data_IF_229028330337
#
_entry.id   IF_229028330337
#
_cell.length_a   1.000
_cell.length_b   1.000
_cell.length_c   1.000
_cell.angle_alpha   90.00
_cell.angle_beta   90.00
_cell.angle_gamma   90.00
#
_symmetry.space_group_name_H-M   'P 1'
#
loop_
_entity.id
_entity.type
_entity.pdbx_description
1 polymer ?
#
# COMPACT_ATOMS: atom_id res chain seq x y z
N UNK A 1 16.65 49.96 -13.75
CA UNK A 1 15.75 50.64 -14.84
C UNK A 1 17.32 50.61 -15.59
N UNK A 2 18.31 51.50 -15.49
CA UNK A 2 19.43 51.50 -16.29
C UNK A 2 20.32 50.57 -16.10
N UNK A 3 20.65 49.30 -14.98
CA UNK A 3 21.25 48.32 -14.57
C UNK A 3 20.73 47.20 -15.04
N UNK A 4 19.28 47.15 -15.31
CA UNK A 4 18.76 46.13 -15.34
C UNK A 4 18.32 46.38 -17.26
N UNK A 5 18.50 47.17 -17.75
CA UNK A 5 18.94 47.45 -19.08
C UNK A 5 20.10 47.29 -19.67
N UNK A 6 21.19 47.02 -18.82
CA UNK A 6 22.62 46.32 -19.33
C UNK A 6 22.32 44.95 -19.29
N UNK A 7 21.76 44.31 -18.07
CA UNK A 7 22.42 43.33 -18.20
C UNK A 7 21.45 42.15 -18.97
N UNK A 8 20.00 42.76 -19.24
CA UNK A 8 19.24 42.45 -20.71
C UNK A 8 19.66 42.52 -21.38
N UNK A 9 20.67 43.88 -22.37
CA UNK A 9 21.40 43.16 -22.92
C UNK A 9 22.59 42.47 -23.45
N UNK A 10 22.96 42.59 -21.78
CA UNK A 10 24.05 41.00 -21.78
C UNK A 10 23.60 39.71 -22.29
N UNK A 11 22.44 39.56 -21.98
CA UNK A 11 21.68 38.09 -21.94
C UNK A 11 21.32 38.08 -23.29
N UNK A 12 21.09 39.38 -23.90
CA UNK A 12 20.32 38.94 -25.34
C UNK A 12 21.23 39.16 -26.07
N UNK A 13 22.67 39.60 -25.59
CA UNK A 13 24.09 39.64 -26.19
C UNK A 13 24.80 38.37 -26.24
N UNK A 14 24.60 37.89 -25.12
CA UNK A 14 25.04 36.03 -24.91
C UNK A 14 24.43 35.08 -25.82
N UNK A 15 23.02 35.63 -26.23
CA UNK A 15 21.89 34.92 -26.53
C UNK A 15 22.26 34.73 -28.42
N UNK A 16 22.60 36.01 -28.61
CA UNK A 16 23.00 36.71 -30.40
C UNK A 16 24.30 35.93 -30.64
N UNK A 17 25.28 35.81 -29.23
CA UNK A 17 26.20 35.06 -29.79
C UNK A 17 26.06 33.56 -29.97
N UNK A 18 25.28 32.82 -29.40
CA UNK A 18 24.92 31.82 -29.51
C UNK A 18 23.33 31.17 -30.99
N UNK A 19 23.16 32.42 -31.45
CA UNK A 19 22.39 32.62 -32.42
C UNK A 19 23.22 33.01 -34.00
N UNK A 20 24.57 33.38 -33.84
CA UNK A 20 25.64 33.33 -34.70
C UNK A 20 25.51 32.10 -35.29
N UNK A 21 25.58 31.23 -34.91
CA UNK A 21 26.68 29.95 -35.07
C UNK A 21 25.62 29.36 -35.82
N UNK A 22 25.31 29.77 -36.78
CA UNK A 22 24.40 28.68 -37.93
C UNK A 22 25.37 27.64 -38.63
N UNK A 23 26.72 27.01 -38.00
CA UNK A 23 27.55 25.95 -38.51
C UNK A 23 27.72 25.32 -37.37
N UNK A 24 27.81 25.35 -36.31
CA UNK A 24 28.47 24.49 -34.92
C UNK A 24 27.13 23.39 -34.27
N UNK A 25 27.22 22.67 -34.45
CA UNK A 25 26.18 21.22 -34.65
C UNK A 25 25.94 21.44 -33.14
N UNK A 26 24.91 21.27 -32.71
CA UNK A 26 24.13 21.22 -31.64
C UNK A 26 24.08 20.12 -31.06
N UNK A 27 25.35 19.55 -31.02
CA UNK A 27 25.67 17.67 -30.68
C UNK A 27 24.93 17.98 -28.94
N UNK A 28 24.43 17.84 -28.67
CA UNK A 28 23.99 17.02 -27.42
C UNK A 28 23.52 17.48 -26.39
N UNK A 29 22.90 18.77 -26.24
CA UNK A 29 22.16 19.42 -25.14
C UNK A 29 20.94 20.01 -26.05
N UNK A 30 19.99 19.13 -25.31
CA UNK A 30 18.22 19.08 -25.76
C UNK A 30 18.18 20.28 -24.96
N UNK A 31 17.40 21.57 -26.56
CA UNK A 31 16.40 22.19 -26.09
C UNK A 31 15.71 22.04 -25.24
N UNK A 32 14.77 20.79 -24.70
CA UNK A 32 14.05 20.44 -23.56
C UNK A 32 14.77 20.87 -22.56
N UNK A 33 16.16 20.25 -21.77
CA UNK A 33 16.80 20.80 -20.99
C UNK A 33 16.66 22.31 -20.78
N UNK A 34 16.96 23.06 -21.60
CA UNK A 34 16.97 24.54 -21.78
C UNK A 34 15.75 25.21 -21.09
N UNK A 35 14.43 24.54 -21.87
CA UNK A 35 13.11 24.65 -21.59
C UNK A 35 12.41 24.76 -20.47
N UNK A 36 12.76 23.00 -19.57
CA UNK A 36 12.74 22.78 -18.16
C UNK A 36 13.37 23.75 -17.38
N UNK A 37 14.30 24.77 -17.96
CA UNK A 37 14.90 25.62 -16.45
C UNK A 37 15.05 27.00 -16.91
N UNK A 38 13.64 27.00 -17.75
CA UNK A 38 13.58 28.22 -17.83
C UNK A 38 12.38 28.33 -16.48
N UNK A 39 12.79 30.20 -15.95
CA UNK A 39 12.19 30.74 -15.20
C UNK A 39 10.81 31.74 -15.61
N UNK A 40 10.18 31.98 -14.69
CA UNK A 40 9.59 32.97 -15.44
C UNK A 40 9.75 34.13 -16.12
N UNK A 41 10.82 34.60 -14.87
CA UNK A 41 11.92 35.72 -15.80
C UNK A 41 12.53 35.69 -17.27
N UNK A 42 12.88 34.53 -17.02
CA UNK A 42 13.68 34.25 -19.07
C UNK A 42 12.56 34.11 -20.12
N UNK A 43 10.95 34.17 -19.60
CA UNK A 43 9.83 34.24 -20.35
C UNK A 43 9.56 35.13 -20.64
N UNK A 44 10.11 36.33 -19.77
CA UNK A 44 9.37 37.68 -20.99
C UNK A 44 10.40 38.35 -21.54
N UNK A 45 11.27 37.98 -22.22
CA UNK A 45 11.74 37.96 -23.66
C UNK A 45 11.76 36.89 -24.72
N UNK A 46 10.43 35.99 -24.35
CA UNK A 46 9.73 35.52 -25.52
C UNK A 46 9.12 35.71 -26.46
N UNK A 47 9.07 36.72 -26.98
CA UNK A 47 8.45 37.53 -28.46
C UNK A 47 9.71 37.52 -29.52
N UNK A 48 11.11 37.02 -28.69
CA UNK A 48 12.09 36.73 -30.23
C UNK A 48 12.34 35.71 -29.99
N UNK A 49 11.87 34.37 -29.30
CA UNK A 49 12.49 33.14 -29.54
C UNK A 49 11.30 32.32 -29.83
N UNK A 50 10.40 32.44 -31.39
CA UNK A 50 8.98 32.32 -31.04
C UNK A 50 9.14 31.15 -32.51
N UNK A 51 9.99 30.61 -32.91
CA UNK A 51 9.67 29.42 -33.79
C UNK A 51 10.42 28.00 -33.50
N UNK A 52 11.83 28.18 -33.13
CA UNK A 52 12.49 27.14 -32.73
C UNK A 52 12.19 26.56 -31.23
N UNK A 53 11.84 27.41 -30.45
CA UNK A 53 11.37 26.71 -29.29
C UNK A 53 9.72 26.22 -29.13
N UNK A 54 8.81 26.61 -30.39
CA UNK A 54 7.64 26.09 -30.61
C UNK A 54 8.03 24.75 -31.57
N UNK A 55 8.96 24.34 -32.27
CA UNK A 55 9.40 23.58 -32.96
C UNK A 55 9.80 22.33 -32.32
N UNK A 56 10.83 22.75 -30.97
CA UNK A 56 11.09 21.63 -30.40
C UNK A 56 10.37 21.04 -28.95
N UNK A 57 8.98 22.31 -28.85
CA UNK A 57 7.93 21.52 -27.97
C UNK A 57 7.04 20.35 -28.73
N UNK A 58 7.09 20.83 -30.02
CA UNK A 58 5.82 19.85 -30.50
C UNK A 58 6.91 18.43 -30.96
N UNK A 59 8.45 18.58 -30.84
CA UNK A 59 8.86 16.86 -31.14
C UNK A 59 8.74 16.32 -29.60
N UNK A 60 8.85 17.07 -28.33
CA UNK A 60 8.90 16.94 -26.95
C UNK A 60 8.43 17.51 -26.20
N UNK A 61 7.23 17.11 -25.69
CA UNK A 61 6.44 17.99 -25.02
C UNK A 61 6.83 18.39 -23.59
N UNK A 62 7.37 19.41 -23.51
CA UNK A 62 7.86 19.82 -22.73
C UNK A 62 7.16 19.75 -21.06
N UNK A 63 7.76 19.36 -19.81
CA UNK A 63 6.67 19.91 -18.58
C UNK A 63 6.92 21.12 -18.24
N UNK A 64 6.08 22.00 -18.42
CA UNK A 64 5.78 23.28 -18.18
C UNK A 64 5.38 23.10 -16.36
N UNK A 65 6.76 23.73 -15.65
CA UNK A 65 6.14 24.17 -14.25
C UNK A 65 5.08 25.44 -14.26
N UNK A 66 3.84 25.57 -13.62
CA UNK A 66 2.95 26.03 -13.43
C UNK A 66 3.15 26.83 -11.70
N UNK A 67 4.14 26.98 -11.40
CA UNK A 67 4.33 26.72 -9.88
C UNK A 67 5.41 27.91 -9.43
N UNK A 68 5.99 28.38 -10.22
CA UNK A 68 7.38 29.43 -9.37
C UNK A 68 6.69 30.86 -9.90
N UNK A 69 6.11 31.46 -8.90
CA UNK A 69 6.20 32.85 -8.88
C UNK A 69 4.84 33.69 -9.29
N UNK A 70 5.07 35.26 -8.91
CA UNK A 70 4.08 36.14 -9.14
C UNK A 70 2.53 35.49 -9.73
N UNK A 71 1.43 36.26 -9.32
CA UNK A 71 0.09 35.36 -9.03
C UNK A 71 -0.20 35.85 -10.86
N UNK A 72 -0.49 37.20 -10.88
CA UNK A 72 -0.61 37.85 -12.29
C UNK A 72 -0.55 37.20 -13.50
N UNK A 73 1.10 37.36 -13.78
CA UNK A 73 2.00 36.77 -14.84
C UNK A 73 1.67 35.47 -15.07
N UNK A 74 1.22 34.93 -14.17
CA UNK A 74 0.87 33.24 -14.05
C UNK A 74 0.09 32.43 -15.28
N UNK A 75 -0.78 32.93 -14.70
CA UNK A 75 -2.14 32.76 -16.00
C UNK A 75 -2.34 33.23 -16.86
N UNK A 76 -1.79 34.30 -17.14
CA UNK A 76 -1.54 35.08 -18.53
C UNK A 76 -0.53 33.89 -19.17
N UNK A 77 0.69 33.65 -18.41
CA UNK A 77 1.47 33.31 -19.40
C UNK A 77 1.27 31.41 -19.56
N UNK A 78 0.60 31.28 -18.40
CA UNK A 78 -0.03 29.72 -18.65
C UNK A 78 -0.89 29.88 -19.65
N UNK A 79 -1.80 30.90 -19.99
CA UNK A 79 -3.22 30.86 -21.10
C UNK A 79 -2.08 31.22 -22.40
N UNK A 80 -1.30 31.72 -22.63
CA UNK A 80 -0.45 32.05 -23.67
C UNK A 80 -0.06 30.77 -23.83
N UNK A 81 0.59 29.73 -23.29
CA UNK A 81 1.88 28.84 -23.58
C UNK A 81 0.55 27.82 -23.77
N UNK A 82 -1.03 27.88 -23.41
CA UNK A 82 -1.69 26.85 -23.32
C UNK A 82 -2.22 27.17 -24.97
N UNK A 83 -2.45 28.32 -25.32
CA UNK A 83 -2.39 28.74 -26.76
C UNK A 83 -1.82 27.93 -28.25
N UNK A 84 -0.14 27.85 -27.62
CA UNK A 84 0.59 27.26 -28.00
C UNK A 84 0.67 26.27 -28.41
N UNK A 85 -0.25 24.99 -27.58
CA UNK A 85 -0.92 23.73 -27.61
C UNK A 85 0.45 22.39 -27.18
N UNK A 86 1.22 22.52 -25.90
CA UNK A 86 3.10 22.01 -25.91
C UNK A 86 3.01 22.36 -24.18
N UNK A 87 2.25 21.13 -23.88
CA UNK A 87 2.15 20.70 -21.91
C UNK A 87 2.16 19.36 -21.78
N UNK A 88 3.26 19.00 -20.92
CA UNK A 88 3.56 18.16 -19.90
C UNK A 88 2.99 18.78 -18.56
N UNK A 89 2.97 18.91 -17.62
CA UNK A 89 2.93 19.56 -16.11
C UNK A 89 2.75 18.70 -15.06
N UNK A 90 4.48 18.56 -14.84
CA UNK A 90 4.96 17.83 -13.39
C UNK A 90 5.45 19.24 -12.49
N UNK A 91 4.89 19.15 -11.10
CA UNK A 91 5.81 19.73 -9.90
C UNK A 91 5.24 19.60 -8.65
N UNK A 92 6.39 19.21 -8.01
CA UNK A 92 6.35 19.07 -6.59
C UNK A 92 6.73 20.95 -5.72
N UNK A 93 6.38 21.18 -5.24
CA UNK A 93 6.18 21.11 -3.55
C UNK A 93 5.58 22.45 -2.93
N UNK A 94 5.20 22.05 -1.71
CA UNK A 94 4.38 22.72 -0.93
C UNK A 94 3.68 24.31 -0.10
N UNK A 95 3.01 25.19 -1.60
CA UNK A 95 2.07 25.86 -0.94
C UNK A 95 1.86 26.99 -2.38
N UNK A 96 1.04 25.50 -3.32
CA UNK A 96 0.39 26.46 -4.56
C UNK A 96 -0.81 27.23 -4.12
N UNK A 97 -1.28 28.63 -4.67
CA UNK A 97 -2.13 29.52 -4.57
C UNK A 97 -3.38 29.56 -5.92
N UNK A 98 -3.27 28.27 -6.96
CA UNK A 98 -3.85 27.92 -7.68
C UNK A 98 -5.13 27.88 -7.05
N UNK A 99 -6.43 28.82 -7.58
CA UNK A 99 -7.73 29.03 -7.17
C UNK A 99 -8.64 28.14 -8.44
N UNK A 100 -10.16 27.98 -8.28
CA UNK A 100 -10.69 27.81 -9.02
C UNK A 100 -10.31 28.41 -10.64
N UNK A 101 -10.88 29.71 -10.29
CA UNK A 101 -10.68 30.82 -11.67
C UNK A 101 -9.64 30.43 -12.10
N UNK A 102 -8.35 30.85 -11.41
CA UNK A 102 -6.80 30.18 -12.03
C UNK A 102 -6.91 29.03 -12.85
N UNK A 103 -7.29 27.51 -12.41
CA UNK A 103 -7.46 26.23 -12.82
C UNK A 103 -8.83 26.41 -14.30
N UNK A 104 -9.65 27.63 -14.13
CA UNK A 104 -10.65 28.09 -15.31
C UNK A 104 -9.79 28.23 -16.44
N UNK A 105 -8.93 29.54 -16.27
CA UNK A 105 -8.07 30.31 -17.11
C UNK A 105 -7.43 29.48 -17.90
N UNK A 106 -6.77 28.29 -17.50
CA UNK A 106 -6.39 27.56 -18.25
C UNK A 106 -6.74 26.65 -18.81
N UNK A 107 -7.48 26.12 -18.08
CA UNK A 107 -8.66 24.78 -18.80
C UNK A 107 -9.56 25.05 -19.58
N UNK A 108 -10.06 26.45 -19.82
CA UNK A 108 -10.86 27.07 -20.36
C UNK A 108 -10.28 27.20 -22.17
N UNK A 109 -8.68 26.96 -22.51
CA UNK A 109 -7.96 27.29 -23.66
C UNK A 109 -8.36 25.77 -24.15
N UNK A 110 -9.00 25.71 -25.04
CA UNK A 110 -9.54 24.26 -26.02
C UNK A 110 -7.97 23.86 -26.78
N UNK A 111 -7.18 24.55 -27.05
CA UNK A 111 -5.98 23.63 -26.90
C UNK A 111 -5.18 23.22 -26.09
N UNK A 112 -4.89 23.97 -24.78
CA UNK A 112 -5.18 22.99 -23.30
C UNK A 112 -5.48 21.73 -23.25
N UNK A 113 -7.14 21.81 -22.97
CA UNK A 113 -7.64 20.75 -22.70
C UNK A 113 -7.38 19.82 -23.69
N UNK A 114 -7.67 20.17 -25.26
CA UNK A 114 -7.81 18.83 -26.27
C UNK A 114 -6.15 18.39 -26.38
N UNK A 115 -5.44 18.54 -25.60
CA UNK A 115 -3.69 18.06 -26.33
C UNK A 115 -3.25 17.34 -24.66
N UNK A 116 -3.72 17.81 -23.31
CA UNK A 116 -3.25 17.29 -21.61
C UNK A 116 -3.31 15.82 -22.17
N UNK A 117 -1.91 15.12 -21.99
CA UNK A 117 -1.81 14.03 -21.10
C UNK A 117 -1.88 13.47 -20.06
N UNK A 118 -1.19 14.44 -19.09
CA UNK A 118 -0.54 14.67 -17.82
C UNK A 118 -0.58 15.51 -17.20
N UNK A 119 -1.43 16.01 -15.80
CA UNK A 119 -1.48 17.00 -15.40
C UNK A 119 -1.40 16.75 -13.70
N UNK A 120 -0.39 17.50 -13.57
CA UNK A 120 -0.42 17.07 -11.59
C UNK A 120 -0.52 18.56 -11.44
N UNK A 121 -1.73 18.66 -10.52
CA UNK A 121 -2.02 19.59 -9.27
C UNK A 121 -1.70 19.67 -7.92
N UNK A 122 -0.90 18.71 -7.76
CA UNK A 122 -0.52 18.05 -6.48
C UNK A 122 -0.30 19.36 -5.35
N UNK A 123 -1.06 19.42 -4.18
CA UNK A 123 -0.71 20.83 -3.10
C UNK A 123 -1.59 21.77 -3.73
N UNK A 124 -2.27 22.16 -4.27
CA UNK A 124 -3.21 23.18 -4.43
C UNK A 124 -4.21 23.33 -3.52
N UNK A 125 -4.07 23.85 -2.71
CA UNK A 125 -4.36 23.90 -1.24
C UNK A 125 -5.61 24.95 -1.48
N UNK A 126 -5.98 25.78 -2.23
CA UNK A 126 -6.88 26.61 -2.80
C UNK A 126 -8.01 25.91 -3.86
N UNK A 127 -7.68 24.91 -4.46
CA UNK A 127 -8.66 24.50 -5.20
C UNK A 127 -9.53 23.96 -4.70
N UNK A 128 -11.20 24.11 -4.76
CA UNK A 128 -12.49 23.63 -4.11
C UNK A 128 -12.94 22.57 -5.55
N UNK A 129 -12.85 22.86 -6.45
CA UNK A 129 -13.15 22.20 -7.58
C UNK A 129 -12.31 22.18 -9.11
N UNK A 130 -12.51 20.65 -8.88
CA UNK A 130 -11.93 20.22 -10.12
C UNK A 130 -12.58 19.58 -11.69
N UNK A 131 -14.27 19.95 -11.77
CA UNK A 131 -15.34 19.85 -12.27
C UNK A 131 -14.50 19.96 -13.72
N UNK A 132 -13.96 21.82 -13.94
CA UNK A 132 -13.54 21.98 -15.50
C UNK A 132 -12.51 20.65 -15.89
N UNK A 133 -11.42 20.09 -15.20
CA UNK A 133 -10.75 19.36 -15.65
C UNK A 133 -11.28 17.96 -16.26
N UNK A 134 -12.75 18.25 -16.64
CA UNK A 134 -13.64 17.17 -17.61
C UNK A 134 -13.25 17.50 -18.89
N UNK A 135 -13.21 18.86 -19.43
CA UNK A 135 -12.61 19.45 -20.63
C UNK A 135 -11.50 18.33 -21.33
N UNK A 136 -10.51 17.99 -20.05
CA UNK A 136 -9.54 17.55 -20.94
C UNK A 136 -9.69 15.82 -21.37
N UNK A 137 -10.17 15.78 -22.84
CA UNK A 137 -10.87 14.85 -22.87
C UNK A 137 -9.69 13.29 -22.80
N UNK A 138 -8.27 14.00 -23.31
CA UNK A 138 -7.47 12.85 -23.95
C UNK A 138 -6.94 12.75 -22.38
N UNK A 139 -6.84 13.59 -21.20
CA UNK A 139 -6.33 13.26 -20.25
C UNK A 139 -6.09 11.67 -19.71
N UNK A 140 -4.83 11.15 -19.73
CA UNK A 140 -4.54 9.89 -19.03
C UNK A 140 -4.25 10.03 -17.57
N UNK A 141 -3.43 10.77 -17.24
CA UNK A 141 -2.74 10.72 -15.82
C UNK A 141 -3.46 12.31 -14.94
N UNK A 142 -3.73 12.01 -13.60
CA UNK A 142 -4.14 13.50 -13.27
C UNK A 142 -3.90 13.09 -11.39
N UNK A 143 -3.04 14.05 -11.18
CA UNK A 143 -2.44 14.16 -9.28
C UNK A 143 -3.07 15.18 -8.98
N UNK A 144 -4.19 15.16 -8.04
CA UNK A 144 -4.92 16.11 -7.06
C UNK A 144 -4.50 15.84 -5.93
N UNK A 145 -3.53 15.26 -5.55
CA UNK A 145 -3.31 15.10 -3.95
C UNK A 145 -2.94 16.15 -3.31
N UNK A 146 -3.26 16.03 -2.30
CA UNK A 146 -2.76 17.30 -0.94
C UNK A 146 -3.47 18.27 -1.45
N UNK A 147 -4.71 18.30 -2.45
CA UNK A 147 -5.95 19.57 -2.88
C UNK A 147 -6.53 19.67 -1.21
N UNK A 148 -6.22 20.32 0.16
CA UNK A 148 -6.74 19.80 0.81
C UNK A 148 -8.35 20.30 1.37
N UNK A 149 -8.43 21.37 0.20
CA UNK A 149 -9.33 22.17 0.12
C UNK A 149 -10.76 21.73 -1.17
N UNK A 150 -10.24 20.96 -1.85
CA UNK A 150 -11.14 20.24 -2.63
C UNK A 150 -12.41 19.63 -1.97
N UNK A 151 -13.02 19.45 -2.67
CA UNK A 151 -14.98 18.90 -2.28
C UNK A 151 -15.57 18.82 -3.51
N UNK A 152 -15.42 19.13 -4.53
CA UNK A 152 -15.81 18.18 -5.82
C UNK A 152 -14.92 18.03 -7.26
N UNK A 153 -15.25 17.06 -7.69
CA UNK A 153 -14.97 16.18 -9.11
C UNK A 153 -15.69 15.58 -9.71
N UNK A 154 -16.92 15.87 -9.79
CA UNK A 154 -17.95 15.75 -10.52
C UNK A 154 -18.03 15.64 -12.20
N UNK A 155 -17.42 16.76 -12.80
CA UNK A 155 -16.60 16.78 -13.46
C UNK A 155 -15.84 16.17 -14.62
N UNK A 156 -15.31 15.54 -14.00
CA UNK A 156 -14.21 13.97 -14.59
C UNK A 156 -14.82 13.05 -15.19
N UNK A 157 -16.20 12.95 -15.07
CA UNK A 157 -16.87 12.12 -15.97
C UNK A 157 -16.53 12.74 -17.56
N UNK A 158 -16.01 13.34 -17.86
CA UNK A 158 -16.11 13.16 -19.59
C UNK A 158 -14.11 12.91 -19.58
N UNK A 159 -13.44 13.01 -18.75
CA UNK A 159 -11.98 12.09 -19.02
C UNK A 159 -12.04 10.36 -18.86
N UNK A 160 -12.72 10.31 -20.09
CA UNK A 160 -12.98 8.42 -20.61
C UNK A 160 -11.58 7.76 -20.52
N UNK A 161 -10.72 8.80 -21.29
CA UNK A 161 -8.88 7.90 -21.32
C UNK A 161 -8.28 7.86 -19.80
N UNK A 162 -8.79 8.62 -18.57
CA UNK A 162 -7.98 8.64 -17.59
C UNK A 162 -7.76 6.95 -17.22
N UNK A 163 -6.15 6.76 -16.85
CA UNK A 163 -5.94 5.71 -16.63
C UNK A 163 -5.53 5.79 -14.67
N UNK A 164 -5.02 6.84 -14.61
CA UNK A 164 -4.63 7.02 -13.59
C UNK A 164 -4.80 8.44 -12.88
N UNK A 165 -5.92 8.10 -11.31
CA UNK A 165 -6.20 9.54 -10.77
C UNK A 165 -5.38 9.30 -9.18
N UNK A 166 -4.94 10.32 -8.75
CA UNK A 166 -4.89 10.39 -7.36
C UNK A 166 -4.95 11.74 -6.89
N UNK A 167 -6.08 11.24 -5.63
CA UNK A 167 -6.99 12.51 -4.72
C UNK A 167 -6.35 12.05 -3.03
N UNK A 168 -4.83 11.40 -3.23
CA UNK A 168 -4.63 11.44 -1.46
C UNK A 168 -4.58 12.54 -0.71
N UNK A 169 -5.12 12.73 0.69
CA UNK A 169 -4.68 13.93 1.27
C UNK A 169 -5.94 14.91 0.73
N UNK A 170 -7.12 14.26 0.14
CA UNK A 170 -7.87 15.39 -0.08
C UNK A 170 -9.06 15.95 0.74
N UNK A 171 -8.42 16.30 2.19
CA UNK A 171 -9.30 15.63 3.38
C UNK A 171 -11.21 16.20 3.40
N UNK A 172 -11.17 17.66 2.08
CA UNK A 172 -12.69 17.94 2.54
C UNK A 172 -13.57 17.31 1.39
N UNK A 173 -12.86 16.44 0.60
CA UNK A 173 -13.70 15.44 -0.34
C UNK A 173 -14.40 14.49 0.22
N UNK A 174 -16.02 14.77 0.03
CA UNK A 174 -16.92 14.10 0.57
C UNK A 174 -17.51 12.60 -0.30
N UNK A 175 -17.44 12.84 -1.30
CA UNK A 175 -17.77 12.03 -2.45
C UNK A 175 -17.13 11.88 -4.05
N UNK A 176 -16.98 11.06 -4.39
CA UNK A 176 -16.34 10.82 -5.78
C UNK A 176 -17.14 10.19 -6.70
N UNK A 177 -18.16 11.34 -6.55
CA UNK A 177 -19.27 11.49 -8.07
C UNK A 177 -18.64 11.57 -9.20
N UNK A 178 -18.77 11.44 -10.32
CA UNK A 178 -18.54 11.27 -11.85
C UNK A 178 -17.21 10.67 -11.92
N UNK A 179 -16.90 9.83 -11.11
CA UNK A 179 -15.84 8.73 -11.66
C UNK A 179 -16.21 7.81 -12.96
N UNK A 180 -17.75 7.47 -12.55
CA UNK A 180 -18.43 6.18 -13.28
C UNK A 180 -18.07 6.72 -15.28
N UNK A 181 -17.86 7.74 -15.25
CA UNK A 181 -17.75 8.53 -17.15
C UNK A 181 -16.18 7.89 -17.18
N UNK A 182 -15.34 7.61 -16.13
CA UNK A 182 -13.52 7.11 -16.42
C UNK A 182 -13.35 5.64 -16.56
N UNK A 183 -13.67 5.47 -17.74
CA UNK A 183 -14.02 3.88 -18.25
C UNK A 183 -12.61 3.63 -18.44
N UNK A 184 -11.73 4.04 -18.24
CA UNK A 184 -10.38 3.45 -18.34
C UNK A 184 -9.36 3.39 -17.36
N UNK A 185 -9.94 4.03 -16.09
CA UNK A 185 -9.41 3.97 -15.06
C UNK A 185 -8.66 2.30 -14.11
N UNK A 186 -7.65 2.75 -14.26
CA UNK A 186 -7.43 1.59 -13.66
C UNK A 186 -6.22 1.79 -12.53
N UNK A 187 -6.03 2.74 -12.01
CA UNK A 187 -5.35 3.20 -10.98
C UNK A 187 -6.45 4.47 -9.99
N UNK A 188 -6.53 4.07 -8.68
CA UNK A 188 -7.73 5.26 -7.90
C UNK A 188 -6.45 5.10 -6.71
N UNK A 189 -6.15 6.44 -6.43
CA UNK A 189 -5.72 6.94 -4.78
C UNK A 189 -6.36 7.73 -4.44
N UNK A 190 -6.89 7.32 -2.89
CA UNK A 190 -7.88 8.02 -2.35
C UNK A 190 -7.47 8.18 -0.50
N UNK A 191 -6.52 7.73 -0.30
CA UNK A 191 -5.77 7.27 0.59
C UNK A 191 -5.85 8.87 1.70
N UNK A 192 -6.36 8.70 2.61
CA UNK A 192 -6.62 9.75 3.96
C UNK A 192 -7.38 11.18 3.57
N UNK A 193 -8.04 10.54 2.36
CA UNK A 193 -9.74 11.51 2.29
C UNK A 193 -10.34 11.39 3.53
N UNK A 194 -10.60 12.04 4.77
CA UNK A 194 -11.00 11.32 6.17
C UNK A 194 -12.48 12.09 5.70
N UNK A 195 -13.10 13.29 4.94
CA UNK A 195 -14.32 13.23 5.32
C UNK A 195 -15.13 11.88 4.20
N UNK A 196 -14.26 11.25 3.15
CA UNK A 196 -14.90 10.28 2.17
C UNK A 196 -15.98 9.27 2.98
N UNK A 197 -17.11 9.81 2.60
CA UNK A 197 -17.82 8.43 2.68
C UNK A 197 -18.81 7.70 1.64
N UNK A 198 -19.13 7.94 0.68
CA UNK A 198 -19.34 8.14 -0.70
C UNK A 198 -18.45 7.44 -1.54
N UNK A 199 -18.00 6.34 -1.93
CA UNK A 199 -17.55 5.63 -3.14
C UNK A 199 -18.42 5.28 -4.33
N UNK A 200 -19.67 5.57 -4.16
CA UNK A 200 -20.80 5.08 -5.46
C UNK A 200 -20.43 5.50 -6.42
N UNK A 201 -19.45 6.76 -6.66
CA UNK A 201 -19.18 7.09 -7.94
C UNK A 201 -18.22 6.42 -8.57
N UNK A 202 -17.61 5.33 -8.20
CA UNK A 202 -16.75 4.24 -9.01
C UNK A 202 -18.12 3.49 -9.83
N UNK A 203 -19.20 3.07 -9.87
CA UNK A 203 -20.14 2.63 -10.73
C UNK A 203 -20.09 2.82 -12.06
N UNK A 204 -19.26 2.04 -12.65
CA UNK A 204 -18.91 1.99 -13.76
C UNK A 204 -17.38 1.90 -14.11
N UNK A 205 -16.75 2.20 -13.43
CA UNK A 205 -14.86 2.09 -13.29
C UNK A 205 -14.64 0.14 -13.66
N UNK A 206 -15.36 0.11 -14.81
CA UNK A 206 -14.93 -1.60 -15.03
C UNK A 206 -13.23 -1.57 -14.85
N UNK A 207 -12.64 -1.28 -15.47
CA UNK A 207 -11.29 -1.31 -16.00
C UNK A 207 -10.07 -0.99 -14.59
N UNK A 208 -11.07 -1.24 -13.53
CA UNK A 208 -9.96 -0.69 -11.93
C UNK A 208 -9.60 -1.19 -11.41
N UNK A 209 -8.04 -2.01 -11.25
CA UNK A 209 -7.46 -2.56 -10.78
C UNK A 209 -6.68 -2.32 -9.66
N UNK A 210 -6.40 -1.03 -8.98
CA UNK A 210 -5.76 -0.44 -8.20
C UNK A 210 -6.49 0.54 -7.37
N UNK A 211 -6.87 0.06 -6.17
CA UNK A 211 -7.43 1.12 -5.75
C UNK A 211 -7.28 1.25 -4.17
N UNK A 212 -6.76 2.24 -3.68
CA UNK A 212 -5.68 2.89 -2.59
C UNK A 212 -6.86 3.52 -1.72
N UNK A 213 -7.57 3.32 -0.45
CA UNK A 213 -8.74 3.53 0.45
C UNK A 213 -8.05 4.09 1.99
N UNK A 214 -6.20 3.92 2.30
CA UNK A 214 -6.33 3.86 3.51
C UNK A 214 -6.53 5.26 4.32
N UNK A 215 -7.03 5.13 5.82
CA UNK A 215 -7.46 5.96 6.70
C UNK A 215 -8.71 6.88 6.00
N UNK A 216 -9.49 6.22 5.31
CA UNK A 216 -10.52 6.67 4.93
C UNK A 216 -11.47 7.27 6.22
N UNK A 217 -11.47 7.58 7.28
CA UNK A 217 -12.24 7.53 8.17
C UNK A 217 -13.60 7.20 8.30
N UNK A 218 -14.69 8.22 7.55
CA UNK A 218 -15.69 8.13 7.25
C UNK A 218 -16.41 7.07 6.28
N UNK A 219 -15.50 6.56 5.82
CA UNK A 219 -16.05 5.33 4.55
C UNK A 219 -16.74 4.24 5.52
N UNK A 220 -17.48 3.71 5.42
CA UNK A 220 -18.77 3.10 6.29
C UNK A 220 -18.81 1.29 5.32
N UNK A 221 -19.16 1.38 3.85
CA UNK A 221 -19.60 0.84 2.89
C UNK A 221 -18.53 0.73 1.44
N UNK A 222 -18.51 -0.28 0.92
CA UNK A 222 -18.35 0.15 -0.44
C UNK A 222 -18.85 0.03 -1.32
N UNK A 223 -20.31 0.34 -1.43
CA UNK A 223 -21.10 0.69 -2.61
C UNK A 223 -20.67 1.05 -3.89
N UNK A 224 -20.75 0.39 -4.85
CA UNK A 224 -19.97 0.44 -6.43
C UNK A 224 -19.15 -0.28 -6.90
N UNK A 225 -18.22 -0.93 -5.68
CA UNK A 225 -17.27 -1.75 -6.37
C UNK A 225 -17.97 -3.29 -6.71
N UNK A 226 -18.97 -3.44 -6.58
CA UNK A 226 -19.98 -4.68 -7.25
C UNK A 226 -19.28 -4.47 -8.82
N UNK A 227 -19.40 -3.67 -9.21
CA UNK A 227 -19.10 -3.47 -10.70
C UNK A 227 -17.43 -3.69 -11.16
N UNK A 228 -16.51 -3.35 -10.37
CA UNK A 228 -15.21 -3.77 -10.58
C UNK A 228 -14.47 -5.00 -10.38
N UNK A 229 -14.50 -5.66 -11.55
CA UNK A 229 -14.94 -7.22 -11.25
C UNK A 229 -12.99 -7.63 -11.65
N UNK A 230 -12.32 -6.21 -12.32
CA UNK A 230 -10.84 -6.54 -12.52
C UNK A 230 -10.01 -6.01 -11.74
N UNK A 231 -10.76 -5.82 -10.64
CA UNK A 231 -9.96 -5.31 -9.52
C UNK A 231 -9.27 -6.23 -8.90
N UNK A 232 -7.72 -6.39 -8.92
CA UNK A 232 -6.86 -6.98 -8.09
C UNK A 232 -5.90 -6.17 -7.10
N UNK A 233 -5.91 -5.14 -6.45
CA UNK A 233 -5.55 -4.82 -5.22
C UNK A 233 -6.50 -3.89 -4.64
N UNK A 234 -6.45 -4.08 -3.31
CA UNK A 234 -7.65 -2.55 -2.52
C UNK A 234 -7.42 -2.99 -1.59
N UNK A 235 -7.08 -1.54 -0.80
CA UNK A 235 -6.18 -0.95 0.32
C UNK A 235 -7.35 -0.49 1.03
N UNK A 236 -8.02 -0.73 2.61
CA UNK A 236 -9.01 -0.13 2.99
C UNK A 236 -8.69 -0.67 4.55
N UNK A 237 -7.20 -0.25 4.78
CA UNK A 237 -6.65 -0.19 6.08
C UNK A 237 -6.90 0.86 6.87
N UNK A 238 -7.14 1.35 8.03
CA UNK A 238 -7.80 2.34 8.64
C UNK A 238 -9.16 2.87 8.12
N UNK A 239 -9.90 2.12 8.31
CA UNK A 239 -11.13 2.44 7.97
C UNK A 239 -12.06 1.57 8.89
N UNK A 240 -12.05 2.55 9.80
CA UNK A 240 -12.81 2.26 11.57
C UNK A 240 -13.90 2.34 11.71
N UNK A 241 -15.21 2.47 10.10
CA UNK A 241 -16.13 2.71 9.93
C UNK A 241 -16.73 1.61 8.96
N UNK A 242 -15.97 0.94 8.40
CA UNK A 242 -15.99 -0.24 7.53
C UNK A 242 -16.79 -1.42 8.27
N UNK A 243 -17.89 -1.02 8.23
CA UNK A 243 -18.48 -2.65 8.86
C UNK A 243 -19.69 -4.05 7.98
N UNK A 244 -19.33 -3.52 6.61
CA UNK A 244 -19.79 -4.19 5.29
C UNK A 244 -18.97 -4.17 4.32
N UNK A 245 -18.92 -5.27 3.67
CA UNK A 245 -17.85 -5.91 2.79
C UNK A 245 -18.48 -6.67 1.49
N UNK A 246 -19.96 -6.94 1.83
CA UNK A 246 -20.85 -7.54 0.58
C UNK A 246 -20.55 -7.24 -0.90
N UNK A 247 -19.90 -5.90 -1.06
CA UNK A 247 -19.55 -5.70 -2.65
C UNK A 247 -18.52 -6.46 -3.21
N UNK A 248 -17.32 -6.90 -2.27
CA UNK A 248 -16.24 -7.29 -2.62
C UNK A 248 -16.51 -9.20 -3.13
N UNK A 249 -17.77 -9.68 -2.69
CA UNK A 249 -18.50 -10.75 -3.54
C UNK A 249 -17.88 -11.01 -4.84
N UNK A 250 -17.87 -9.77 -5.49
CA UNK A 250 -18.10 -9.96 -7.47
C UNK A 250 -16.47 -9.71 -7.92
N UNK A 251 -15.69 -9.72 -6.60
CA UNK A 251 -13.82 -9.17 -7.40
C UNK A 251 -13.70 -10.69 -7.29
N UNK A 252 -13.40 -11.12 -7.97
CA UNK A 252 -13.05 -12.69 -8.57
C UNK A 252 -10.97 -12.58 -9.02
N UNK A 253 -10.91 -11.34 -9.44
CA UNK A 253 -9.44 -10.83 -9.92
C UNK A 253 -8.86 -10.43 -8.40
N UNK A 254 -8.89 -10.36 -7.51
CA UNK A 254 -8.62 -9.91 -6.58
C UNK A 254 -7.78 -10.23 -5.70
N UNK A 255 -5.86 -9.97 -5.81
CA UNK A 255 -5.06 -11.33 -5.45
C UNK A 255 -4.16 -10.15 -4.41
N UNK A 256 -4.20 -8.73 -3.71
CA UNK A 256 -4.20 -8.45 -2.66
C UNK A 256 -5.03 -7.75 -1.80
N UNK A 257 -5.57 -7.85 -0.54
CA UNK A 257 -6.36 -6.97 0.35
C UNK A 257 -5.86 -6.82 1.51
N UNK A 258 -6.28 -5.71 1.90
CA UNK A 258 -5.58 -4.77 3.28
C UNK A 258 -6.70 -4.37 3.77
N UNK A 259 -7.57 -4.77 4.68
CA UNK A 259 -8.60 -4.60 5.67
C UNK A 259 -7.99 -4.33 7.47
N UNK A 260 -6.67 -4.25 7.45
CA UNK A 260 -6.37 -3.62 8.66
C UNK A 260 -6.80 -2.38 9.44
N UNK A 261 -6.87 -2.96 10.87
CA UNK A 261 -7.55 -1.68 11.69
C UNK A 261 -8.75 -1.09 11.60
N UNK A 262 -9.71 -2.09 10.77
CA UNK A 262 -11.35 -1.37 10.30
C UNK A 262 -12.38 -2.15 11.70
N UNK A 263 -11.70 -1.63 12.53
CA UNK A 263 -12.30 -1.85 13.86
C UNK A 263 -13.74 -2.03 14.29
N UNK A 264 -14.44 -2.16 13.12
CA UNK A 264 -16.19 -2.38 13.24
C UNK A 264 -16.22 -3.57 12.54
N UNK A 265 -15.30 -4.13 11.60
CA UNK A 265 -15.78 -5.10 10.54
C UNK A 265 -15.59 -6.80 11.26
N UNK A 266 -16.82 -7.07 11.40
CA UNK A 266 -16.96 -8.69 11.77
C UNK A 266 -17.59 -9.33 11.17
N UNK A 267 -18.08 -9.21 9.98
CA UNK A 267 -18.21 -10.77 8.40
C UNK A 267 -17.20 -10.40 7.64
N UNK A 268 -16.62 -11.20 7.37
CA UNK A 268 -16.12 -11.75 6.20
C UNK A 268 -16.47 -12.60 5.11
N UNK A 269 -17.82 -13.12 5.20
CA UNK A 269 -18.24 -14.24 4.17
C UNK A 269 -18.56 -13.89 3.00
N UNK A 270 -18.20 -12.55 2.73
CA UNK A 270 -18.19 -11.68 1.08
C UNK A 270 -17.16 -12.19 0.07
N UNK A 271 -15.49 -12.37 1.31
CA UNK A 271 -14.71 -12.81 0.93
C UNK A 271 -14.35 -14.04 0.06
N UNK A 272 -15.68 -14.84 0.41
CA UNK A 272 -15.84 -16.54 -0.34
C UNK A 272 -15.48 -16.67 -1.88
N UNK A 273 -15.76 -15.89 -2.52
CA UNK A 273 -15.71 -15.36 -4.06
C UNK A 273 -14.83 -15.11 -4.64
N UNK A 274 -13.36 -14.69 -3.54
CA UNK A 274 -12.50 -14.23 -4.02
C UNK A 274 -10.80 -15.24 -4.39
N UNK A 275 -11.07 -16.36 -5.42
CA UNK A 275 -10.70 -17.44 -5.39
C UNK A 275 -8.99 -16.69 -5.81
N UNK A 276 -8.77 -15.62 -6.46
CA UNK A 276 -7.48 -15.23 -6.64
C UNK A 276 -6.75 -14.75 -5.69
N UNK A 277 -7.29 -14.61 -4.44
CA UNK A 277 -6.69 -14.09 -3.32
C UNK A 277 -5.58 -14.34 -2.79
N UNK A 278 -4.19 -14.29 -2.93
CA UNK A 278 -3.07 -14.62 -2.20
C UNK A 278 -2.40 -13.99 -1.37
N UNK A 279 -2.84 -12.28 -0.55
CA UNK A 279 -2.41 -11.71 0.59
C UNK A 279 -3.80 -11.05 1.01
N UNK A 280 -3.93 -11.43 1.95
CA UNK A 280 -5.18 -10.72 2.90
C UNK A 280 -4.89 -10.09 4.42
N UNK A 281 -4.88 -9.12 4.67
CA UNK A 281 -4.66 -8.46 5.62
C UNK A 281 -5.74 -7.91 6.64
N UNK A 282 -5.97 -8.92 7.75
CA UNK A 282 -7.22 -8.40 8.69
C UNK A 282 -6.87 -7.76 10.08
N UNK A 283 -5.66 -7.90 10.41
CA UNK A 283 -4.84 -7.23 11.46
C UNK A 283 -5.50 -5.95 11.99
N UNK A 284 -6.07 -6.35 13.34
CA UNK A 284 -6.76 -4.73 14.13
C UNK A 284 -8.29 -4.81 14.03
N UNK A 285 -8.78 -5.85 13.27
CA UNK A 285 -9.91 -6.10 13.64
C UNK A 285 -10.90 -6.53 14.49
N UNK A 286 -10.69 -5.46 15.52
CA UNK A 286 -11.21 -5.51 17.13
C UNK A 286 -12.53 -6.94 17.25
N UNK A 287 -13.31 -6.85 16.11
CA UNK A 287 -14.99 -7.32 16.15
C UNK A 287 -14.82 -8.56 15.43
N UNK A 288 -13.46 -9.23 14.87
CA UNK A 288 -13.45 -10.19 13.94
C UNK A 288 -13.59 -11.49 14.44
N UNK A 289 -14.47 -12.01 14.63
CA UNK A 289 -14.40 -13.51 15.44
C UNK A 289 -14.44 -14.62 14.43
N UNK A 290 -14.90 -14.85 13.47
CA UNK A 290 -14.72 -15.57 12.76
C UNK A 290 -13.71 -16.26 11.35
N UNK A 291 -13.04 -16.47 10.83
CA UNK A 291 -12.71 -16.34 9.41
C UNK A 291 -12.87 -17.32 8.59
N UNK A 292 -13.84 -17.60 8.44
CA UNK A 292 -14.77 -18.85 8.21
C UNK A 292 -15.71 -18.30 6.22
N UNK A 293 -15.73 -17.22 6.37
CA UNK A 293 -15.60 -16.52 5.04
C UNK A 293 -14.19 -16.80 3.99
N UNK A 294 -13.63 -17.39 4.68
CA UNK A 294 -12.22 -17.57 3.19
C UNK A 294 -12.11 -18.94 3.20
N UNK A 295 -12.83 -19.73 3.35
CA UNK A 295 -12.53 -20.88 2.87
C UNK A 295 -12.98 -20.99 1.29
N UNK A 296 -13.34 -20.45 0.55
CA UNK A 296 -13.31 -20.42 -0.94
C UNK A 296 -12.25 -19.56 -1.42
N UNK A 297 -10.97 -19.03 -0.87
CA UNK A 297 -9.90 -18.58 -1.00
C UNK A 297 -8.49 -19.86 -1.44
N UNK A 298 -8.79 -20.15 -2.25
CA UNK A 298 -7.80 -21.17 -2.71
C UNK A 298 -6.35 -20.82 -3.16
N UNK A 299 -6.08 -19.77 -3.65
CA UNK A 299 -4.62 -19.41 -4.27
C UNK A 299 -4.08 -18.79 -2.49
N UNK A 300 -4.92 -18.66 -1.36
CA UNK A 300 -4.17 -17.56 -0.29
C UNK A 300 -2.84 -17.94 0.27
N UNK A 301 -1.99 -17.13 0.65
CA UNK A 301 -0.56 -17.85 0.67
C UNK A 301 0.02 -17.21 2.32
N UNK A 302 -0.46 -15.94 2.46
CA UNK A 302 -0.26 -14.80 3.20
C UNK A 302 -1.70 -14.24 4.35
N UNK A 303 -1.94 -14.80 5.22
CA UNK A 303 -2.84 -14.18 6.11
C UNK A 303 -2.18 -13.42 7.42
N UNK A 304 -2.82 -12.35 7.76
CA UNK A 304 -3.00 -11.42 9.27
C UNK A 304 -3.74 -11.08 9.45
N UNK A 305 -4.05 -11.81 11.36
CA UNK A 305 -5.38 -11.76 11.55
C UNK A 305 -4.75 -11.33 13.04
N UNK A 306 -3.57 -10.78 13.39
CA UNK A 306 -3.30 -10.29 14.33
C UNK A 306 -3.98 -9.33 15.27
N UNK A 307 -3.94 -9.15 16.63
CA UNK A 307 -4.91 -7.99 17.26
C UNK A 307 -6.26 -8.37 17.09
N UNK A 308 -6.64 -9.37 16.46
CA UNK A 308 -7.96 -9.76 16.42
C UNK A 308 -8.52 -10.38 17.74
N UNK A 309 -9.21 -9.32 18.51
CA UNK A 309 -9.16 -9.50 19.93
C UNK A 309 -10.40 -10.35 20.32
N UNK A 310 -10.95 -10.63 18.89
CA UNK A 310 -12.33 -11.50 19.29
C UNK A 310 -12.49 -12.61 18.79
N UNK A 311 -11.33 -12.80 18.14
CA UNK A 311 -11.13 -14.27 17.25
C UNK A 311 -11.31 -15.73 17.94
N UNK A 312 -11.84 -16.60 17.40
CA UNK A 312 -12.10 -17.79 17.84
C UNK A 312 -12.22 -19.04 17.00
N UNK A 313 -13.02 -18.48 15.72
CA UNK A 313 -13.36 -19.65 14.49
C UNK A 313 -12.16 -19.27 13.40
N UNK A 314 -11.51 -20.54 13.47
CA UNK A 314 -9.90 -19.88 12.44
C UNK A 314 -10.50 -21.18 11.36
N UNK A 315 -11.88 -21.70 11.03
CA UNK A 315 -12.06 -22.94 10.42
C UNK A 315 -12.32 -23.10 8.98
N UNK A 316 -11.89 -21.54 8.42
CA UNK A 316 -11.87 -20.85 7.01
C UNK A 316 -10.58 -20.84 6.94
N UNK A 317 -9.36 -21.41 7.17
CA UNK A 317 -8.43 -21.89 6.60
C UNK A 317 -8.03 -23.40 6.67
N UNK A 318 -8.95 -24.01 6.85
CA UNK A 318 -8.63 -25.39 6.58
C UNK A 318 -9.04 -25.71 5.22
N UNK A 319 -7.85 -26.83 4.58
CA UNK A 319 -7.58 -27.03 3.65
C UNK A 319 -7.12 -26.05 2.48
N UNK A 320 -6.30 -24.77 2.87
CA UNK A 320 -6.22 -24.20 2.37
C UNK A 320 -4.78 -25.02 1.84
N UNK A 321 -4.26 -25.21 -0.13
CA UNK A 321 -3.46 -25.97 0.02
C UNK A 321 -2.04 -24.83 -0.17
N UNK A 322 -2.38 -24.05 -0.47
CA UNK A 322 -1.26 -23.23 -0.77
C UNK A 322 -0.74 -22.31 0.14
N UNK A 323 -1.55 -22.20 1.49
CA UNK A 323 -1.28 -20.91 2.48
C UNK A 323 0.02 -21.39 3.28
N UNK A 324 1.02 -20.13 3.05
CA UNK A 324 2.50 -19.89 3.65
C UNK A 324 3.07 -19.31 5.14
N UNK A 325 2.08 -18.62 4.96
CA UNK A 325 2.44 -17.36 6.02
C UNK A 325 0.65 -16.97 7.20
N UNK A 326 1.23 -17.56 7.91
CA UNK A 326 -0.23 -17.24 9.16
C UNK A 326 0.62 -16.47 10.25
N UNK A 327 -0.29 -14.88 10.53
CA UNK A 327 -0.18 -14.33 11.79
C UNK A 327 -1.09 -14.40 12.64
N UNK A 328 -1.58 -14.46 13.46
CA UNK A 328 -2.48 -14.45 14.36
C UNK A 328 -2.02 -14.20 15.90
N UNK A 329 -1.08 -13.15 16.02
CA UNK A 329 -0.62 -12.67 17.40
C UNK A 329 -1.42 -11.63 18.03
N UNK A 330 -1.03 -12.19 19.59
CA UNK A 330 -2.37 -10.83 20.35
C UNK A 330 -3.93 -11.60 19.78
N UNK A 331 -4.24 -12.82 19.63
CA UNK A 331 -5.42 -13.72 19.94
C UNK A 331 -6.08 -14.15 21.03
N UNK A 332 -6.56 -13.30 22.43
CA UNK A 332 -6.69 -14.07 23.53
C UNK A 332 -7.68 -14.76 23.53
N UNK A 333 -8.35 -14.90 22.37
CA UNK A 333 -10.09 -16.11 22.53
C UNK A 333 -9.62 -17.45 21.71
N UNK A 334 -8.58 -17.40 21.18
CA UNK A 334 -8.20 -18.20 20.07
C UNK A 334 -7.92 -19.41 20.69
N UNK A 335 -8.60 -20.68 21.20
CA UNK A 335 -8.37 -21.71 21.15
C UNK A 335 -7.59 -23.04 20.69
N UNK A 336 -8.57 -23.53 19.46
CA UNK A 336 -8.05 -24.33 18.71
C UNK A 336 -7.66 -23.85 17.45
N UNK A 337 -6.45 -24.41 16.92
CA UNK A 337 -6.24 -24.30 15.63
C UNK A 337 -5.65 -25.12 14.97
N UNK A 338 -6.65 -26.49 15.08
CA UNK A 338 -6.47 -27.48 14.41
C UNK A 338 -6.84 -27.35 12.84
N UNK A 339 -7.24 -25.91 12.43
CA UNK A 339 -7.88 -25.90 11.18
C UNK A 339 -6.43 -25.77 10.42
N UNK A 340 -5.49 -25.60 11.01
CA UNK A 340 -4.16 -24.88 10.30
C UNK A 340 -3.45 -26.41 9.98
N UNK A 341 -3.80 -28.02 10.58
CA UNK A 341 -3.49 -29.10 10.27
C UNK A 341 -3.06 -29.21 8.95
N UNK A 342 -4.17 -28.82 8.21
CA UNK A 342 -4.34 -29.18 6.95
C UNK A 342 -3.90 -28.24 5.74
N UNK A 343 -2.92 -27.43 6.45
CA UNK A 343 -2.59 -26.71 5.24
C UNK A 343 -0.96 -27.08 5.26
N UNK A 344 -0.70 -27.97 4.02
CA UNK A 344 0.87 -28.58 4.03
C UNK A 344 1.80 -27.33 3.91
N UNK A 345 1.74 -25.97 3.17
CA UNK A 345 2.75 -25.49 2.59
C UNK A 345 2.95 -24.59 3.81
N UNK A 346 2.29 -24.38 5.10
CA UNK A 346 2.60 -23.47 5.92
C UNK A 346 4.36 -23.21 6.73
N UNK A 347 4.40 -22.19 6.18
CA UNK A 347 6.01 -22.08 6.92
C UNK A 347 6.31 -21.50 8.23
N UNK A 348 5.42 -20.48 8.64
CA UNK A 348 5.86 -19.11 8.95
C UNK A 348 4.22 -18.99 9.74
N UNK A 349 4.22 -19.43 11.13
CA UNK A 349 2.85 -18.94 12.06
C UNK A 349 3.26 -18.19 13.67
N UNK A 350 2.68 -17.10 13.33
CA UNK A 350 2.80 -16.43 14.36
C UNK A 350 1.75 -16.80 15.85
N UNK A 351 1.86 -17.09 16.61
CA UNK A 351 0.59 -17.31 17.61
C UNK A 351 1.21 -16.70 19.30
N UNK A 352 1.99 -15.87 18.64
CA UNK A 352 2.26 -14.70 20.05
C UNK A 352 1.21 -14.25 21.10
N UNK A 353 0.91 -14.59 22.34
CA UNK A 353 0.22 -13.68 23.26
C UNK A 353 -1.44 -14.61 23.19
N UNK A 354 -1.38 -15.96 22.30
CA UNK A 354 -2.56 -16.46 22.41
C UNK A 354 -3.33 -17.02 23.18
N UNK A 355 -3.23 -16.20 24.49
CA UNK A 355 -3.22 -16.71 25.89
C UNK A 355 -3.99 -18.28 26.30
N UNK A 356 -5.20 -18.84 25.35
CA UNK A 356 -5.52 -20.13 25.34
C UNK A 356 -5.39 -21.45 24.38
N UNK A 357 -4.32 -20.84 23.70
CA UNK A 357 -4.27 -21.90 22.88
C UNK A 357 -3.44 -23.18 23.92
N UNK A 358 -4.39 -24.55 24.26
CA UNK A 358 -4.00 -25.48 24.78
C UNK A 358 -3.08 -26.59 24.35
N UNK A 359 -3.07 -26.28 23.18
CA UNK A 359 -2.45 -27.84 22.36
C UNK A 359 -2.66 -26.89 20.90
N UNK A 360 -1.51 -27.83 20.39
CA UNK A 360 -0.90 -27.78 19.16
C UNK A 360 -0.89 -28.85 18.33
N UNK A 361 -1.13 -29.71 18.41
CA UNK A 361 -1.22 -31.32 18.25
C UNK A 361 -1.80 -31.48 16.58
N UNK A 362 -2.55 -30.70 15.76
CA UNK A 362 -3.01 -30.43 14.58
C UNK A 362 -1.60 -30.43 13.96
N UNK A 363 -0.33 -29.16 14.29
CA UNK A 363 0.86 -28.95 14.00
C UNK A 363 1.58 -29.45 12.89
N UNK A 364 1.15 -30.95 13.52
CA UNK A 364 2.36 -32.07 12.97
C UNK A 364 2.14 -32.66 11.66
N UNK A 365 1.22 -32.06 10.48
CA UNK A 365 0.78 -31.74 9.10
C UNK A 365 2.08 -31.34 8.98
N UNK A 366 2.23 -30.14 9.16
CA UNK A 366 2.68 -28.59 8.64
C UNK A 366 4.38 -29.38 8.42
N UNK A 367 4.60 -30.14 7.60
CA UNK A 367 5.98 -30.71 7.81
C UNK A 367 7.19 -29.80 6.66
N UNK A 368 6.81 -28.40 6.63
CA UNK A 368 7.24 -27.46 5.69
C UNK A 368 7.67 -25.84 6.50
N UNK A 369 7.23 -25.87 7.91
CA UNK A 369 7.02 -25.18 8.98
C UNK A 369 8.23 -25.13 9.51
N UNK A 370 8.83 -23.77 9.26
CA UNK A 370 10.34 -23.49 9.32
C UNK A 370 10.19 -22.48 10.75
N UNK A 371 9.14 -21.13 10.73
CA UNK A 371 9.25 -20.60 12.08
C UNK A 371 7.88 -20.89 12.76
N UNK A 372 8.33 -20.84 13.76
CA UNK A 372 7.25 -20.97 14.96
C UNK A 372 6.93 -20.19 16.20
N UNK A 373 5.98 -19.01 16.28
CA UNK A 373 5.82 -18.17 17.73
C UNK A 373 5.01 -18.87 18.11
N UNK A 374 5.18 -19.02 19.77
CA UNK A 374 4.12 -19.37 20.61
C UNK A 374 4.28 -18.81 21.65
N UNK A 375 5.12 -18.14 21.89
CA UNK A 375 5.82 -16.98 22.68
C UNK A 375 4.34 -16.58 23.64
N UNK A 376 4.13 -16.88 25.17
CA UNK A 376 3.01 -15.89 25.73
C UNK A 376 1.46 -17.31 25.53
N UNK A 377 1.44 -18.36 24.96
CA UNK A 377 0.93 -19.38 25.08
C UNK A 377 0.34 -19.63 26.28
N UNK A 378 -0.20 -19.23 27.54
CA UNK A 378 0.69 -19.29 28.70
C UNK A 378 -0.01 -20.61 28.98
N UNK A 379 -1.23 -21.58 28.77
CA UNK A 379 -2.38 -22.66 28.58
C UNK A 379 -1.29 -23.34 27.81
N UNK A 380 -0.52 -23.88 27.25
CA UNK A 380 0.20 -24.58 26.31
C UNK A 380 1.02 -25.43 27.59
N UNK A 381 0.47 -26.85 27.20
CA UNK A 381 1.60 -27.62 28.61
C UNK A 381 2.05 -28.95 28.20
N UNK A 382 1.97 -28.66 26.45
CA UNK A 382 3.06 -29.62 26.08
C UNK A 382 3.80 -28.93 24.50
N UNK A 383 4.12 -29.99 23.95
CA UNK A 383 4.39 -29.53 22.40
C UNK A 383 3.99 -31.26 21.80
N UNK A 384 4.06 -31.61 21.98
CA UNK A 384 3.62 -33.20 21.31
C UNK A 384 3.45 -33.15 19.99
N UNK A 385 2.48 -32.50 18.99
CA UNK A 385 1.96 -31.92 17.75
C UNK A 385 3.18 -31.34 17.33
N UNK A 386 4.59 -31.12 17.49
CA UNK A 386 5.90 -30.32 16.82
C UNK A 386 6.70 -31.67 16.54
N UNK A 387 6.36 -32.77 16.98
CA UNK A 387 7.53 -33.94 16.94
C UNK A 387 7.22 -34.22 14.92
N UNK A 388 6.29 -34.14 14.28
CA UNK A 388 6.24 -34.06 13.12
C UNK A 388 6.90 -32.90 11.76
N UNK A 389 7.05 -31.75 12.80
CA UNK A 389 7.74 -30.30 12.34
C UNK A 389 8.74 -30.78 11.92
N UNK A 390 9.63 -31.11 10.41
CA UNK A 390 11.07 -31.96 10.45
C UNK A 390 11.58 -30.86 10.20
N UNK A 391 11.04 -29.80 9.49
CA UNK A 391 11.85 -28.41 8.95
C UNK A 391 12.15 -27.42 10.09
N UNK A 392 11.34 -27.47 11.11
CA UNK A 392 11.60 -26.41 12.38
C UNK A 392 12.64 -25.71 12.33
N UNK A 393 12.97 -24.77 12.14
CA UNK A 393 14.43 -23.72 12.17
C UNK A 393 14.54 -23.20 13.77
N UNK A 394 13.43 -22.40 13.99
CA UNK A 394 13.51 -21.10 15.11
C UNK A 394 12.01 -21.49 15.35
N UNK A 395 11.67 -21.63 17.12
CA UNK A 395 11.07 -21.08 18.03
C UNK A 395 10.94 -20.96 19.02
N UNK A 396 10.33 -19.92 19.23
CA UNK A 396 10.13 -18.79 20.36
C UNK A 396 8.52 -19.91 21.33
N UNK A 397 9.26 -20.35 22.48
CA UNK A 397 8.24 -20.75 23.26
C UNK A 397 8.31 -19.78 24.62
N UNK A 398 9.10 -18.63 24.84
CA UNK A 398 9.10 -18.26 26.04
C UNK A 398 7.90 -17.72 26.84
N UNK A 399 7.42 -17.72 27.66
CA UNK A 399 6.03 -16.94 28.78
C UNK A 399 5.20 -18.01 28.76
N UNK A 400 5.55 -19.19 28.44
CA UNK A 400 4.80 -20.46 28.38
C UNK A 400 4.60 -20.98 29.80
N UNK A 401 4.21 -20.08 30.15
CA UNK A 401 4.07 -20.67 32.09
C UNK A 401 3.60 -21.85 32.71
N UNK A 402 2.54 -22.65 31.47
CA UNK A 402 2.26 -23.87 32.32
C UNK A 402 3.04 -25.31 31.23
N UNK A 403 4.02 -24.84 30.37
CA UNK A 403 4.66 -25.79 29.48
C UNK A 403 5.78 -26.93 30.19
N UNK A 404 5.35 -28.40 30.09
CA UNK A 404 5.97 -29.24 30.82
C UNK A 404 6.87 -30.07 30.51
N UNK A 405 6.33 -30.09 29.24
CA UNK A 405 7.34 -31.54 28.67
C UNK A 405 7.45 -30.69 26.80
N UNK A 406 8.64 -30.40 26.82
CA UNK A 406 9.26 -30.44 25.49
C UNK A 406 9.84 -31.46 24.85
N UNK A 407 9.38 -33.01 24.92
CA UNK A 407 9.94 -34.46 24.07
C UNK A 407 10.15 -34.29 23.16
N UNK A 408 9.16 -33.68 21.84
CA UNK A 408 8.73 -33.93 21.00
C UNK A 408 9.59 -33.01 19.80
N UNK A 409 10.36 -31.88 20.88
CA UNK A 409 11.74 -31.59 19.92
C UNK A 409 12.45 -32.16 19.58
N UNK A 410 12.81 -33.26 20.59
CA UNK A 410 13.77 -34.37 19.97
C UNK A 410 13.66 -34.64 18.30
N UNK A 411 12.29 -34.60 17.44
CA UNK A 411 12.17 -35.00 16.52
C UNK A 411 12.61 -33.91 15.59
N UNK A 412 12.54 -32.71 15.89
CA UNK A 412 12.81 -31.36 15.17
C UNK A 412 14.46 -31.34 14.70
N UNK A 413 15.01 -32.04 13.71
CA UNK A 413 16.27 -32.28 13.62
C UNK A 413 17.05 -31.18 12.79
N UNK A 414 16.54 -29.81 12.02
CA UNK A 414 16.77 -29.18 12.17
C UNK A 414 16.41 -27.37 13.21
N UNK A 415 16.05 -27.84 13.97
CA UNK A 415 15.91 -26.91 15.00
C UNK A 415 17.32 -26.06 15.40
N UNK A 416 17.17 -24.84 14.89
CA UNK A 416 18.50 -24.25 15.31
C UNK A 416 18.44 -23.16 16.63
N UNK A 417 17.24 -22.85 16.47
CA UNK A 417 17.30 -21.53 17.75
C UNK A 417 15.59 -21.60 18.41
N UNK A 418 16.33 -21.68 20.06
CA UNK A 418 15.26 -22.27 20.75
C UNK A 418 15.05 -21.25 21.83
N UNK A 419 14.07 -20.90 22.24
CA UNK A 419 13.77 -19.37 23.42
C UNK A 419 12.79 -20.20 24.32
N UNK A 420 13.29 -20.86 25.31
CA UNK A 420 12.45 -21.27 26.60
C UNK A 420 12.46 -20.35 27.71
N UNK A 421 12.31 -19.06 27.50
CA UNK A 421 12.55 -17.96 28.86
C UNK A 421 11.67 -17.49 29.45
N UNK A 422 11.82 -17.83 30.87
CA UNK A 422 10.45 -17.94 31.60
C UNK A 422 9.51 -18.94 31.71
N UNK A 423 9.74 -19.90 30.79
CA UNK A 423 9.34 -21.42 31.23
C UNK A 423 9.46 -22.04 32.77
N UNK A 424 8.33 -21.70 33.43
CA UNK A 424 8.63 -21.52 35.13
C UNK A 424 8.15 -22.98 35.34
N UNK A 425 7.48 -23.81 34.55
CA UNK A 425 6.66 -25.41 35.18
C UNK A 425 7.53 -26.28 34.44
N UNK A 426 8.92 -26.39 33.42
CA UNK A 426 9.42 -26.76 32.35
C UNK A 426 10.12 -27.28 33.66
N UNK A 427 10.06 -28.59 34.22
CA UNK A 427 11.14 -29.23 35.07
C UNK A 427 12.65 -29.57 34.37
N UNK A 428 12.88 -30.11 33.14
CA UNK A 428 13.82 -30.26 32.33
C UNK A 428 13.98 -29.81 30.90
N UNK A 429 15.24 -30.42 29.87
CA UNK A 429 15.45 -30.06 28.87
C UNK A 429 15.90 -31.23 28.03
N UNK A 430 16.08 -32.57 28.88
CA UNK A 430 16.29 -33.86 28.33
C UNK A 430 15.91 -34.00 27.48
N UNK A 431 14.42 -33.26 26.85
CA UNK A 431 13.72 -33.48 25.61
C UNK A 431 14.70 -33.21 24.29
N UNK A 432 15.31 -32.10 24.89
CA UNK A 432 16.20 -31.68 23.50
C UNK A 432 17.33 -32.43 22.89
N UNK A 433 17.81 -33.57 23.68
CA UNK A 433 19.03 -33.97 23.11
C UNK A 433 19.21 -34.84 21.96
N UNK A 434 18.12 -34.44 21.22
CA UNK A 434 17.30 -35.16 19.52
C UNK A 434 18.34 -33.78 18.78
N UNK A 435 18.49 -32.54 19.33
CA UNK A 435 18.70 -31.36 18.56
C UNK A 435 19.98 -31.18 18.15
N UNK A 436 20.49 -31.85 17.36
CA UNK A 436 21.70 -31.71 17.02
C UNK A 436 22.37 -30.27 16.43
N UNK A 437 21.41 -29.46 15.48
CA UNK A 437 21.67 -27.97 14.81
C UNK A 437 21.22 -27.25 15.95
N UNK A 438 20.93 -27.46 17.36
CA UNK A 438 20.45 -26.50 17.92
C UNK A 438 21.82 -25.47 18.33
N UNK A 439 21.91 -23.75 17.90
CA UNK A 439 23.14 -23.28 17.86
C UNK A 439 22.62 -22.31 19.04
N UNK A 440 21.58 -21.21 19.37
CA UNK A 440 20.59 -20.39 20.09
C UNK A 440 19.55 -21.43 21.02
N UNK A 441 19.75 -21.26 22.48
CA UNK A 441 19.05 -22.12 23.66
C UNK A 441 19.22 -20.41 24.57
N UNK A 442 17.86 -20.04 24.56
CA UNK A 442 17.51 -19.40 26.13
C UNK A 442 16.59 -19.80 26.71
N UNK A 443 17.20 -19.86 27.90
CA UNK A 443 16.61 -20.38 29.19
C UNK A 443 16.51 -19.31 30.55
N UNK A 444 16.85 -17.96 30.35
CA UNK A 444 16.23 -16.63 31.02
C UNK A 444 15.17 -16.64 31.63
N UNK A 445 15.23 -16.77 33.13
CA UNK A 445 14.09 -16.77 34.16
C UNK A 445 13.21 -18.25 34.00
N UNK A 446 13.75 -19.37 33.50
CA UNK A 446 13.42 -20.79 33.83
C UNK A 446 13.87 -21.43 35.03
N UNK A 447 13.15 -22.61 35.90
CA UNK A 447 13.53 -23.16 37.18
C UNK A 447 14.95 -23.20 37.14
N UNK A 448 15.94 -22.82 38.42
CA UNK A 448 16.75 -22.90 38.82
C UNK A 448 17.26 -24.80 39.38
N UNK A 449 16.29 -25.42 39.00
CA UNK A 449 17.08 -27.08 38.63
C UNK A 449 16.98 -28.00 37.79
N UNK A 450 16.46 -26.77 36.55
CA UNK A 450 17.10 -26.88 34.78
C UNK A 450 18.71 -27.09 34.46
N UNK A 451 19.33 -25.91 35.35
CA UNK A 451 20.50 -25.57 35.22
C UNK A 451 21.43 -26.07 34.85
N UNK A 452 21.17 -27.75 34.90
CA UNK A 452 22.92 -28.44 35.45
C UNK A 452 23.01 -29.69 34.38
N UNK A 453 21.93 -30.22 34.18
CA UNK A 453 22.23 -31.47 33.30
C UNK A 453 22.36 -31.80 31.75
N UNK A 454 21.94 -30.89 30.91
CA UNK A 454 21.87 -31.25 29.93
C UNK A 454 22.69 -30.42 28.20
N UNK A 455 23.56 -29.86 28.70
CA UNK A 455 24.35 -29.41 27.76
C UNK A 455 25.47 -29.79 27.13
N UNK A 456 25.92 -31.18 28.39
CA UNK A 456 27.37 -31.79 28.32
C UNK A 456 27.53 -32.43 26.89
N UNK A 457 27.18 -32.31 25.94
CA UNK A 457 26.86 -33.07 24.86
C UNK A 457 27.03 -32.43 23.47
N UNK A 458 27.75 -31.18 23.27
CA UNK A 458 27.54 -30.25 21.84
C UNK A 458 29.19 -29.97 21.98
N UNK A 459 29.68 -30.62 20.59
CA UNK A 459 30.86 -30.54 20.53
C UNK A 459 31.11 -28.81 20.61
N UNK A 460 32.26 -28.34 21.06
CA UNK A 460 33.30 -27.22 21.49
C UNK A 460 33.24 -26.46 20.20
N UNK A 461 32.13 -25.38 19.94
CA UNK A 461 32.55 -24.72 18.68
C UNK A 461 33.83 -23.67 19.45
N UNK A 462 35.17 -24.59 18.46
CA UNK A 462 36.08 -24.29 18.66
C UNK A 462 36.36 -22.82 17.92
N UNK A 463 37.25 -22.27 18.12
CA UNK A 463 37.33 -20.40 17.92
C UNK A 463 37.21 -20.28 16.57
N UNK A 464 36.17 -18.93 16.17
CA UNK A 464 37.16 -17.27 15.67
C UNK A 464 35.92 -17.02 15.76
#
# INVERSE_FOLDING_TARGET
AAKEAKRARSAASALAVVGGYGKAGLGDLPLAVVAARLLPRDCLALPALSSALLAACRRERPALDLARGNARLHSRFASALARAGCFRIANVWLNKELTDAGLSSIVGVDNFAGSILTLSLHGCRQLTDASLIGRCRVLKSLDLSWCSRLVKIDGLAGCSHLDTLSLTECNRLRQIKGLGGCTALKTLHLSWCEQLHDISGLAGCASLQHLQLTGCAWLSGLAGLSSCSGLQTLNLSKVPRLADVAELAGCASLWSLNLSDCSRLADVSALGGCASLRQLDLSGCARLCSVSGISGCASLRKTDFSGCGQLVDISGLAGLEALEEVDMSNSPKLVDVSALGTCPRLRELDLFNCLRVESVSALGGCKELTTLNLSGCKQLSDVAGLSGCCSLEWLDLSVCDHLADVSALKDCGKLTSLNLSNCRSLPDIRGLAGCQELHMLNLDGTSSEMALDAVAAQPESEGK
#
